data_IF_308402358858
#
_entry.id   IF_308402358858
#
_cell.length_a   1.000
_cell.length_b   1.000
_cell.length_c   1.000
_cell.angle_alpha   90.00
_cell.angle_beta   90.00
_cell.angle_gamma   90.00
#
_symmetry.space_group_name_H-M   'P 1'
#
loop_
_entity.id
_entity.type
_entity.pdbx_description
1 polymer ?
#
# COMPACT_ATOMS: atom_id res chain seq x y z
N UNK A 1 -26.79 -29.61 -27.64
CA UNK A 1 -27.15 -29.05 -26.20
C UNK A 1 -26.52 -28.26 -25.42
N UNK A 2 -25.25 -28.09 -25.25
CA UNK A 2 -23.97 -27.33 -24.70
C UNK A 2 -23.68 -26.24 -25.36
N UNK A 3 -23.12 -26.03 -26.86
CA UNK A 3 -23.50 -25.30 -27.92
C UNK A 3 -24.33 -24.36 -28.12
N UNK A 4 -25.61 -24.53 -28.03
CA UNK A 4 -26.83 -23.43 -28.05
C UNK A 4 -26.81 -22.77 -26.95
N UNK A 5 -26.60 -23.50 -25.59
CA UNK A 5 -26.64 -22.76 -24.50
C UNK A 5 -25.60 -22.15 -24.53
N UNK A 6 -24.65 -22.23 -24.43
CA UNK A 6 -22.90 -21.57 -24.45
C UNK A 6 -23.43 -20.51 -25.69
N UNK A 7 -23.91 -19.87 -26.54
CA UNK A 7 -24.45 -19.26 -27.48
C UNK A 7 -25.19 -18.52 -26.72
N UNK A 8 -26.46 -18.81 -26.85
CA UNK A 8 -27.14 -18.10 -25.73
C UNK A 8 -26.93 -17.38 -24.82
N UNK A 9 -25.97 -17.64 -23.68
CA UNK A 9 -25.70 -17.07 -22.62
C UNK A 9 -24.40 -16.07 -22.89
N UNK A 10 -23.53 -16.17 -24.22
CA UNK A 10 -22.55 -15.37 -24.92
C UNK A 10 -23.48 -14.02 -25.48
N UNK A 11 -24.75 -14.49 -26.21
CA UNK A 11 -26.03 -13.22 -26.39
C UNK A 11 -26.06 -12.80 -25.29
N UNK A 12 -26.76 -13.32 -24.64
CA UNK A 12 -27.72 -12.47 -22.91
C UNK A 12 -26.23 -11.82 -22.39
N UNK A 13 -25.02 -12.05 -22.10
CA UNK A 13 -24.35 -11.40 -21.63
C UNK A 13 -23.53 -10.13 -22.49
N UNK A 14 -23.38 -10.09 -24.19
CA UNK A 14 -23.10 -8.93 -24.84
C UNK A 14 -24.43 -8.05 -24.85
N UNK A 15 -25.75 -8.55 -24.53
CA UNK A 15 -27.07 -7.55 -24.21
C UNK A 15 -26.90 -6.69 -23.03
N UNK A 16 -26.24 -7.15 -21.73
CA UNK A 16 -26.45 -6.35 -20.57
C UNK A 16 -25.11 -6.02 -20.13
N UNK A 17 -23.95 -6.39 -21.04
CA UNK A 17 -22.27 -5.43 -20.86
C UNK A 17 -22.67 -4.25 -20.43
N UNK A 18 -22.83 -3.47 -21.42
CA UNK A 18 -23.03 -2.08 -21.85
C UNK A 18 -23.55 -1.28 -20.46
N UNK A 19 -24.90 -2.18 -20.36
CA UNK A 19 -25.59 -1.29 -18.66
C UNK A 19 -24.58 -1.92 -17.74
N UNK A 20 -24.32 -2.81 -17.14
CA UNK A 20 -23.17 -3.77 -16.71
C UNK A 20 -21.96 -2.51 -16.37
N UNK A 21 -21.52 -2.00 -17.43
CA UNK A 21 -20.11 -1.62 -17.61
C UNK A 21 -20.71 -0.08 -17.01
N UNK A 22 -21.69 0.66 -17.09
CA UNK A 22 -21.74 1.81 -17.10
C UNK A 22 -22.60 2.15 -15.34
N UNK A 23 -23.54 0.84 -14.84
CA UNK A 23 -23.73 0.66 -13.49
C UNK A 23 -22.35 0.65 -12.94
N UNK A 24 -21.09 -0.12 -13.32
CA UNK A 24 -19.88 -0.01 -12.20
C UNK A 24 -18.95 1.20 -12.46
N UNK A 25 -19.13 1.79 -13.58
CA UNK A 25 -18.48 3.46 -13.61
C UNK A 25 -19.44 3.90 -12.63
N UNK A 26 -21.07 4.20 -12.74
CA UNK A 26 -21.76 4.99 -11.65
C UNK A 26 -21.07 4.89 -10.52
N UNK A 27 -20.64 3.53 -9.61
CA UNK A 27 -20.42 2.83 -8.21
C UNK A 27 -18.92 3.40 -8.15
N UNK A 28 -17.81 3.51 -9.40
CA UNK A 28 -16.72 4.03 -9.54
C UNK A 28 -16.76 5.28 -8.51
N UNK A 29 -17.51 5.91 -9.55
CA UNK A 29 -18.13 7.82 -9.39
C UNK A 29 -18.04 8.16 -7.90
N UNK A 30 -19.53 7.29 -6.92
CA UNK A 30 -19.70 7.66 -5.84
C UNK A 30 -18.43 7.07 -4.87
N UNK A 31 -17.28 6.29 -5.29
CA UNK A 31 -16.33 5.82 -4.28
C UNK A 31 -15.27 6.99 -4.64
N UNK A 32 -14.96 7.73 -5.92
CA UNK A 32 -14.27 8.82 -6.28
C UNK A 32 -15.04 9.78 -4.89
N UNK A 33 -15.74 10.16 -5.05
CA UNK A 33 -16.86 11.27 -4.21
C UNK A 33 -16.45 11.04 -2.86
N UNK A 34 -16.52 9.46 -2.42
CA UNK A 34 -17.09 9.30 -0.81
C UNK A 34 -15.01 9.79 -0.47
N UNK A 35 -14.10 9.25 -1.75
CA UNK A 35 -12.66 9.42 -1.21
C UNK A 35 -12.37 10.77 -0.75
N UNK A 36 -13.03 11.80 -1.67
CA UNK A 36 -12.89 13.44 -1.55
C UNK A 36 -13.50 13.76 -0.24
N UNK A 37 -14.53 13.19 0.22
CA UNK A 37 -15.07 13.49 1.59
C UNK A 37 -16.03 12.55 2.19
N UNK A 38 -14.96 12.20 3.01
CA UNK A 38 -15.23 10.84 3.81
C UNK A 38 -16.76 11.20 4.97
N UNK A 39 -16.80 12.19 5.06
CA UNK A 39 -18.28 12.67 5.85
C UNK A 39 -19.48 12.26 4.95
N UNK A 40 -19.58 12.13 3.67
CA UNK A 40 -20.66 11.80 3.19
C UNK A 40 -21.08 10.67 2.72
N UNK A 41 -21.44 10.08 4.13
CA UNK A 41 -22.26 8.47 4.11
C UNK A 41 -22.74 8.14 2.92
N UNK A 42 -23.54 8.99 2.60
CA UNK A 42 -24.94 8.79 1.40
C UNK A 42 -24.12 8.16 -0.18
N UNK A 43 -22.73 8.96 0.01
CA UNK A 43 -21.92 8.21 -1.74
C UNK A 43 -21.98 6.36 -1.51
N UNK A 44 -21.78 6.16 -0.45
CA UNK A 44 -21.53 4.62 -0.24
C UNK A 44 -22.40 3.66 -0.43
N UNK A 45 -23.61 4.80 0.33
CA UNK A 45 -25.17 3.88 -0.08
C UNK A 45 -25.77 3.64 -1.46
N UNK A 46 -25.41 5.13 -2.46
CA UNK A 46 -25.38 5.00 -3.72
C UNK A 46 -24.48 3.81 -4.51
N UNK A 47 -23.13 3.60 -3.67
CA UNK A 47 -22.41 2.63 -4.33
C UNK A 47 -22.86 1.27 -4.15
N UNK A 48 -23.37 0.73 -3.05
CA UNK A 48 -23.75 -0.65 -2.86
C UNK A 48 -24.98 -0.45 -3.34
N UNK A 49 -26.25 0.39 -3.59
CA UNK A 49 -27.21 0.13 -5.16
C UNK A 49 -26.99 -0.09 -6.24
N UNK A 50 -25.90 0.64 -6.65
CA UNK A 50 -25.27 0.01 -8.57
C UNK A 50 -24.70 -1.56 -7.81
N UNK A 51 -23.74 -1.85 -7.10
CA UNK A 51 -23.38 -2.91 -6.78
C UNK A 51 -24.19 -4.32 -6.21
N UNK A 52 -25.40 -3.89 -5.94
CA UNK A 52 -26.52 -4.51 -5.96
C UNK A 52 -27.46 -4.94 -7.17
N UNK A 53 -27.55 -3.77 -8.13
CA UNK A 53 -27.91 -3.79 -9.31
C UNK A 53 -26.95 -4.64 -10.22
N UNK A 54 -25.74 -4.16 -10.07
CA UNK A 54 -24.92 -5.41 -10.90
C UNK A 54 -24.63 -7.04 -10.66
N UNK A 55 -24.76 -7.35 -9.58
CA UNK A 55 -25.15 -8.50 -8.47
C UNK A 55 -26.58 -9.22 -9.40
N UNK A 56 -27.36 -8.47 -9.08
CA UNK A 56 -28.84 -8.96 -9.75
C UNK A 56 -29.05 -9.37 -11.21
N UNK A 57 -28.17 -8.00 -11.92
CA UNK A 57 -27.96 -8.54 -13.42
C UNK A 57 -27.31 -10.06 -13.51
N UNK A 58 -26.50 -9.85 -13.06
CA UNK A 58 -25.03 -11.20 -13.24
C UNK A 58 -26.25 -12.39 -12.55
N UNK A 59 -27.05 -12.49 -11.82
CA UNK A 59 -27.43 -13.65 -11.57
C UNK A 59 -28.57 -14.13 -12.22
N UNK A 60 -29.38 -13.21 -12.95
CA UNK A 60 -30.57 -13.18 -13.79
C UNK A 60 -29.90 -13.82 -15.31
N UNK A 61 -28.53 -13.47 -15.74
CA UNK A 61 -27.91 -13.76 -16.85
C UNK A 61 -26.99 -15.40 -16.20
N UNK A 62 -27.00 -15.59 -15.01
CA UNK A 62 -26.71 -17.43 -14.49
C UNK A 62 -25.36 -17.08 -14.49
N UNK A 63 -24.61 -16.23 -14.90
CA UNK A 63 -23.12 -15.87 -13.67
C UNK A 63 -22.66 -15.76 -12.59
N UNK A 64 -22.89 -16.69 -12.21
CA UNK A 64 -22.81 -16.79 -10.22
C UNK A 64 -21.84 -16.60 -9.51
N UNK A 65 -20.56 -16.69 -10.23
CA UNK A 65 -19.08 -16.61 -9.54
C UNK A 65 -19.12 -15.10 -10.09
N UNK A 66 -19.33 -13.79 -10.96
CA UNK A 66 -19.22 -12.85 -11.08
C UNK A 66 -20.14 -12.08 -10.28
N UNK A 67 -21.17 -12.79 -9.64
CA UNK A 67 -21.94 -12.04 -9.14
C UNK A 67 -21.97 -12.15 -7.40
N UNK A 68 -21.20 -13.33 -7.17
CA UNK A 68 -20.21 -13.23 -6.04
C UNK A 68 -19.60 -12.03 -5.75
N UNK A 69 -18.57 -11.24 -6.75
CA UNK A 69 -17.66 -10.79 -6.64
C UNK A 69 -18.28 -9.39 -6.17
N UNK A 70 -19.52 -8.72 -6.72
CA UNK A 70 -20.69 -7.59 -6.96
C UNK A 70 -21.10 -7.74 -5.38
N UNK A 71 -21.44 -9.34 -4.96
CA UNK A 71 -21.75 -9.11 -3.72
C UNK A 71 -20.90 -8.75 -2.31
N UNK A 72 -19.82 -9.00 -2.71
CA UNK A 72 -18.53 -8.91 -1.72
C UNK A 72 -18.37 -7.78 -1.83
N UNK A 73 -18.51 -6.75 -3.05
CA UNK A 73 -18.12 -5.51 -3.00
C UNK A 73 -19.62 -4.50 -2.52
N UNK A 74 -20.63 -5.23 -2.62
CA UNK A 74 -22.15 -4.71 -2.15
C UNK A 74 -21.44 -3.88 -0.52
N UNK A 75 -21.29 -5.47 0.09
CA UNK A 75 -21.28 -5.75 1.57
C UNK A 75 -19.93 -4.70 1.94
N UNK A 76 -19.27 -4.82 1.06
CA UNK A 76 -18.00 -3.75 1.58
C UNK A 76 -18.14 -2.08 1.37
N UNK A 77 -19.22 -1.53 0.36
CA UNK A 77 -19.84 -0.23 0.49
C UNK A 77 -20.38 -0.06 1.78
N UNK A 78 -21.24 -1.09 2.08
CA UNK A 78 -21.77 -0.69 3.46
C UNK A 78 -21.36 -0.83 4.25
N UNK A 79 -20.23 -1.85 4.54
CA UNK A 79 -19.31 -2.11 5.64
C UNK A 79 -18.89 -0.59 5.93
N UNK A 80 -18.18 0.04 5.08
CA UNK A 80 -17.40 1.44 4.82
C UNK A 80 -18.77 2.45 5.44
N UNK A 81 -19.96 2.66 4.81
CA UNK A 81 -21.14 3.28 5.17
C UNK A 81 -21.38 3.19 6.15
N UNK A 82 -21.60 2.50 7.69
CA UNK A 82 -21.64 2.28 8.42
C UNK A 82 -20.30 2.74 9.44
N UNK A 83 -19.12 2.74 8.80
CA UNK A 83 -17.80 2.67 9.69
C UNK A 83 -17.39 1.48 10.52
N UNK A 84 -17.38 0.26 9.44
CA UNK A 84 -17.07 -0.75 10.53
C UNK A 84 -15.82 -1.03 9.58
N UNK A 85 -15.69 -0.71 8.75
CA UNK A 85 -14.23 -0.85 7.69
C UNK A 85 -12.86 -0.36 9.06
N UNK A 86 -11.47 -0.28 9.31
CA UNK A 86 -10.41 -0.18 9.97
C UNK A 86 -9.59 1.01 9.10
N UNK A 87 -10.03 1.15 8.01
CA UNK A 87 -9.03 2.02 7.19
C UNK A 87 -10.27 1.79 5.83
N UNK A 88 -10.78 3.27 5.49
CA UNK A 88 -11.17 3.55 4.63
C UNK A 88 -10.66 3.68 3.47
N UNK A 89 -9.15 4.40 3.04
CA UNK A 89 -8.60 4.42 2.09
C UNK A 89 -8.65 3.10 1.27
N UNK A 90 -7.93 2.15 2.44
CA UNK A 90 -7.88 0.52 1.66
C UNK A 90 -9.32 0.06 1.74
N UNK A 91 -10.12 0.40 2.46
CA UNK A 91 -11.66 -0.33 1.59
C UNK A 91 -11.99 0.79 0.15
N UNK A 92 -11.77 1.97 -0.10
CA UNK A 92 -12.02 2.56 -1.30
C UNK A 92 -10.90 1.90 -2.40
N UNK A 93 -9.74 1.66 -2.20
CA UNK A 93 -9.00 1.04 -2.88
C UNK A 93 -9.51 -0.08 -3.21
N UNK A 94 -9.91 -0.97 -2.70
CA UNK A 94 -10.50 -2.58 -2.67
C UNK A 94 -11.94 -2.64 -3.84
N UNK A 95 -12.38 -1.57 -3.43
CA UNK A 95 -13.89 -1.14 -4.17
C UNK A 95 -13.33 -1.33 -5.48
N UNK A 96 -12.45 -0.05 -5.64
CA UNK A 96 -12.21 0.78 -6.86
C UNK A 96 -11.35 -0.30 -7.59
N UNK A 97 -10.94 -1.66 -7.08
CA UNK A 97 -9.93 -2.53 -7.52
C UNK A 97 -11.08 -3.52 -8.31
N UNK A 98 -12.16 -4.08 -7.25
CA UNK A 98 -13.23 -4.69 -7.46
C UNK A 98 -13.93 -4.34 -8.91
N UNK A 99 -13.94 -2.97 -8.91
CA UNK A 99 -15.19 -2.65 -9.77
C UNK A 99 -14.06 -2.23 -11.08
N UNK A 100 -13.38 -2.50 -11.28
CA UNK A 100 -12.16 -1.76 -12.40
C UNK A 100 -12.06 -4.15 -12.67
N UNK A 101 -11.74 -4.36 -12.29
CA UNK A 101 -11.40 -6.28 -12.38
C UNK A 101 -12.62 -6.69 -13.31
N UNK A 102 -14.12 -6.56 -12.77
CA UNK A 102 -15.36 -7.28 -12.85
C UNK A 102 -15.55 -7.65 -14.65
N UNK A 103 -15.12 -6.12 -14.94
CA UNK A 103 -15.62 -5.66 -16.13
C UNK A 103 -14.76 -6.66 -17.07
N UNK A 104 -13.21 -6.18 -17.32
CA UNK A 104 -12.80 -7.56 -17.00
C UNK A 104 -12.84 -9.17 -17.69
N UNK A 105 -13.41 -9.66 -16.90
CA UNK A 105 -13.51 -10.56 -16.26
C UNK A 105 -15.06 -11.25 -17.30
N UNK A 106 -16.13 -10.07 -17.60
CA UNK A 106 -17.03 -10.50 -18.18
C UNK A 106 -16.70 -10.11 -19.85
N UNK A 107 -15.76 -9.30 -19.76
CA UNK A 107 -15.84 -9.02 -21.70
C UNK A 107 -14.28 -10.42 -21.74
N UNK A 108 -13.75 -11.04 -21.03
CA UNK A 108 -13.70 -12.20 -21.67
C UNK A 108 -14.39 -13.28 -22.03
N UNK A 109 -15.30 -13.47 -21.14
CA UNK A 109 -16.42 -13.97 -21.81
C UNK A 109 -17.18 -13.93 -22.48
N UNK A 110 -17.44 -12.80 -23.00
CA UNK A 110 -18.28 -11.92 -24.11
C UNK A 110 -17.10 -12.31 -25.10
N UNK A 111 -15.86 -12.58 -24.61
CA UNK A 111 -14.57 -12.63 -26.35
C UNK A 111 -14.98 -14.42 -26.83
N UNK A 112 -15.61 -15.07 -25.75
CA UNK A 112 -15.96 -16.15 -26.27
C UNK A 112 -15.07 -17.21 -26.07
N UNK A 113 -14.21 -16.87 -24.45
CA UNK A 113 -13.26 -17.63 -23.56
C UNK A 113 -14.55 -18.40 -22.54
N UNK A 114 -13.63 -19.60 -22.44
CA UNK A 114 -14.04 -20.30 -21.08
C UNK A 114 -14.36 -19.66 -20.12
N UNK A 115 -15.41 -20.11 -18.99
CA UNK A 115 -15.89 -19.74 -18.08
C UNK A 115 -15.00 -20.19 -17.16
N UNK A 116 -14.12 -19.54 -16.33
CA UNK A 116 -12.77 -20.01 -15.29
C UNK A 116 -13.28 -19.81 -13.72
N UNK A 117 -14.22 -19.90 -12.71
CA UNK A 117 -14.53 -18.87 -11.97
C UNK A 117 -13.61 -18.80 -10.83
N UNK A 118 -12.42 -19.78 -10.68
CA UNK A 118 -11.60 -19.83 -9.37
C UNK A 118 -10.72 -18.91 -9.81
N UNK A 119 -10.45 -18.01 -11.21
CA UNK A 119 -9.45 -17.28 -10.91
C UNK A 119 -10.26 -15.33 -9.97
N UNK A 120 -11.46 -16.02 -10.07
CA UNK A 120 -12.18 -14.33 -8.87
C UNK A 120 -11.79 -15.02 -7.72
N UNK A 121 -11.34 -16.20 -7.22
CA UNK A 121 -11.31 -16.15 -5.78
C UNK A 121 -9.89 -15.17 -5.04
N UNK A 122 -9.02 -15.24 -5.38
CA UNK A 122 -8.23 -14.10 -4.71
C UNK A 122 -8.87 -13.04 -4.64
N UNK A 123 -9.51 -12.58 -5.72
CA UNK A 123 -10.14 -11.30 -5.49
C UNK A 123 -11.07 -10.82 -4.45
N UNK A 124 -12.04 -11.75 -4.07
CA UNK A 124 -13.01 -12.29 -3.52
C UNK A 124 -12.70 -12.66 -1.89
N UNK A 125 -11.34 -13.23 -2.09
CA UNK A 125 -10.61 -13.23 -0.72
C UNK A 125 -10.00 -11.98 0.13
N UNK A 126 -9.55 -11.27 -1.14
CA UNK A 126 -9.00 -9.78 -0.90
C UNK A 126 -10.33 -9.03 -0.06
N UNK A 127 -11.57 -8.99 -0.30
CA UNK A 127 -12.64 -7.97 -0.92
C UNK A 127 -13.32 -8.59 0.81
N UNK A 128 -12.95 -9.63 1.36
CA UNK A 128 -13.23 -10.31 2.55
C UNK A 128 -12.62 -9.87 3.30
N UNK A 129 -11.39 -10.14 3.37
CA UNK A 129 -10.59 -10.07 4.22
C UNK A 129 -10.21 -8.08 4.71
N UNK A 130 -10.28 -7.69 3.62
CA UNK A 130 -10.58 -5.67 3.89
C UNK A 130 -12.12 -5.83 4.87
N UNK A 131 -12.94 -6.36 5.02
CA UNK A 131 -13.80 -6.39 6.51
C UNK A 131 -13.58 -7.47 7.48
N UNK A 132 -12.46 -7.85 7.28
CA UNK A 132 -11.98 -8.84 8.46
C UNK A 132 -12.69 -10.23 8.50
N UNK A 133 -13.38 -10.76 6.94
CA UNK A 133 -13.93 -11.93 6.96
C UNK A 133 -13.14 -13.21 6.48
N UNK A 134 -13.31 -14.20 6.93
CA UNK A 134 -12.45 -15.38 6.34
C UNK A 134 -12.33 -15.84 4.92
N UNK A 135 -11.38 -16.02 4.48
CA UNK A 135 -11.47 -16.45 2.75
C UNK A 135 -12.42 -17.44 2.66
N UNK A 136 -12.95 -17.79 1.47
CA UNK A 136 -13.66 -18.77 0.71
C UNK A 136 -11.96 -19.98 0.13
N UNK A 137 -13.06 -21.08 0.23
CA UNK A 137 -12.16 -22.20 0.01
C UNK A 137 -12.36 -22.08 -2.11
N UNK A 138 -11.69 -22.75 -2.82
CA UNK A 138 -12.52 -23.21 -4.09
C UNK A 138 -13.75 -24.04 -4.44
N UNK A 139 -14.19 -24.64 -3.08
CA UNK A 139 -15.38 -25.67 -3.23
C UNK A 139 -16.71 -24.79 -3.02
N UNK A 140 -16.55 -24.07 -3.46
CA UNK A 140 -17.92 -22.50 -3.28
C UNK A 140 -18.08 -22.27 -4.66
N UNK A 141 -17.01 -22.02 -5.37
CA UNK A 141 -16.90 -21.96 -6.67
C UNK A 141 -17.36 -22.86 -7.34
N UNK A 142 -16.64 -24.05 -7.04
CA UNK A 142 -17.32 -25.41 -7.77
C UNK A 142 -18.78 -25.69 -7.02
N UNK A 143 -19.43 -25.35 -6.37
CA UNK A 143 -20.90 -25.58 -6.25
C UNK A 143 -22.21 -24.91 -7.03
N UNK A 144 -21.17 -23.54 -7.70
CA UNK A 144 -22.04 -22.86 -8.31
C UNK A 144 -21.76 -23.73 -10.39
N UNK A 145 -20.52 -24.23 -10.61
CA UNK A 145 -20.19 -24.53 -11.66
C UNK A 145 -19.60 -25.95 -11.40
N UNK A 146 -20.00 -26.95 -11.48
CA UNK A 146 -19.18 -28.20 -11.86
C UNK A 146 -18.49 -28.20 -12.86
N UNK A 147 -18.40 -27.78 -13.41
CA UNK A 147 -17.28 -28.28 -14.89
C UNK A 147 -16.59 -27.06 -14.24
N UNK A 148 -16.24 -26.47 -13.56
CA UNK A 148 -15.10 -25.54 -13.16
C UNK A 148 -13.86 -25.92 -12.76
N UNK A 149 -13.95 -27.43 -11.98
CA UNK A 149 -13.24 -28.29 -11.67
C UNK A 149 -12.46 -29.07 -12.94
N UNK A 150 -12.59 -28.38 -13.72
CA UNK A 150 -12.18 -29.48 -14.92
C UNK A 150 -11.32 -28.42 -15.99
N UNK A 151 -10.80 -27.10 -15.59
CA UNK A 151 -10.46 -26.25 -16.17
C UNK A 151 -8.52 -27.09 -16.21
N UNK A 152 -7.78 -26.93 -17.44
CA UNK A 152 -6.62 -27.34 -17.07
C UNK A 152 -5.09 -26.23 -16.78
N UNK A 153 -4.33 -26.45 -15.91
CA UNK A 153 -3.39 -25.52 -15.42
C UNK A 153 -2.84 -24.43 -16.90
N UNK A 154 -3.13 -25.09 -18.26
CA UNK A 154 -2.84 -24.22 -19.34
C UNK A 154 -3.71 -22.93 -19.68
N UNK A 155 -5.08 -23.70 -19.36
CA UNK A 155 -6.36 -22.29 -19.23
C UNK A 155 -6.46 -21.23 -17.96
N UNK A 156 -5.96 -21.88 -17.28
CA UNK A 156 -5.78 -20.69 -15.78
C UNK A 156 -5.08 -19.96 -16.07
N UNK A 157 -3.95 -20.77 -16.11
CA UNK A 157 -2.83 -19.37 -17.06
C UNK A 157 -3.48 -18.73 -17.70
N UNK A 158 -3.40 -19.02 -18.90
CA UNK A 158 -4.18 -18.11 -19.86
C UNK A 158 -5.44 -16.84 -19.52
N UNK A 159 -6.47 -17.81 -18.61
CA UNK A 159 -7.24 -16.62 -18.27
C UNK A 159 -7.05 -15.64 -16.74
N UNK A 160 -5.78 -16.47 -16.18
CA UNK A 160 -4.99 -15.43 -15.39
C UNK A 160 -3.92 -14.26 -16.10
N UNK A 161 -3.37 -14.77 -17.22
CA UNK A 161 -2.47 -14.02 -17.82
C UNK A 161 -3.44 -13.03 -19.10
N UNK A 162 -4.52 -12.99 -19.28
CA UNK A 162 -5.65 -12.09 -19.81
C UNK A 162 -6.00 -11.24 -19.31
N UNK A 163 -6.27 -11.77 -17.91
CA UNK A 163 -6.73 -10.30 -16.64
C UNK A 163 -5.96 -9.76 -16.50
N UNK A 164 -4.74 -10.48 -16.04
CA UNK A 164 -3.55 -9.43 -15.60
C UNK A 164 -2.67 -8.58 -16.78
N UNK A 165 -2.72 -8.62 -18.17
CA UNK A 165 -2.56 -8.15 -19.30
C UNK A 165 -3.30 -6.78 -19.34
N UNK A 166 -4.70 -6.97 -19.01
CA UNK A 166 -5.56 -6.09 -19.56
C UNK A 166 -5.71 -5.07 -18.05
N UNK A 167 -5.37 -5.68 -16.89
CA UNK A 167 -4.96 -4.96 -15.70
C UNK A 167 -3.91 -4.02 -15.66
N UNK A 168 -2.69 -4.57 -16.34
CA UNK A 168 -1.77 -3.70 -16.39
C UNK A 168 -2.06 -2.50 -17.37
N UNK A 169 -2.37 -3.20 -18.54
CA UNK A 169 -2.56 -1.26 -19.86
C UNK A 169 -3.62 -0.56 -18.93
N UNK A 170 -4.53 -1.03 -18.30
CA UNK A 170 -5.28 0.14 -17.53
C UNK A 170 -4.46 0.86 -16.43
N UNK A 171 -3.78 0.08 -15.69
CA UNK A 171 -2.61 0.84 -14.36
C UNK A 171 -1.70 1.40 -15.36
N UNK A 172 -0.92 0.90 -16.39
CA UNK A 172 0.00 1.85 -17.21
C UNK A 172 -0.45 3.25 -17.51
N UNK A 173 -2.02 2.85 -18.24
CA UNK A 173 -2.62 4.50 -18.56
C UNK A 173 -2.69 5.52 -17.55
N UNK A 174 -3.63 4.74 -16.47
CA UNK A 174 -3.77 5.78 -15.17
C UNK A 174 -2.55 6.30 -14.45
N UNK A 175 -1.27 5.01 -14.43
CA UNK A 175 0.23 5.41 -13.75
C UNK A 175 0.70 6.42 -14.86
N UNK A 176 0.32 6.31 -16.01
CA UNK A 176 1.09 7.53 -17.17
C UNK A 176 0.67 8.82 -16.83
N UNK A 177 -0.57 8.93 -16.77
CA UNK A 177 -1.77 9.80 -15.97
C UNK A 177 -1.30 10.55 -15.10
N UNK A 178 -0.68 10.25 -13.85
CA UNK A 178 -0.49 10.39 -12.76
C UNK A 178 0.82 11.22 -12.57
N UNK A 179 1.78 10.30 -13.20
CA UNK A 179 3.06 11.01 -13.99
C UNK A 179 3.26 11.89 -14.39
N UNK A 180 2.31 12.19 -15.76
CA UNK A 180 2.37 13.67 -16.32
C UNK A 180 1.78 14.63 -15.48
N UNK A 181 0.80 14.38 -14.74
CA UNK A 181 0.24 15.62 -13.77
C UNK A 181 1.64 16.03 -12.77
N UNK A 182 1.89 14.88 -12.00
CA UNK A 182 3.05 15.27 -11.48
C UNK A 182 4.25 16.00 -11.97
N UNK A 183 4.23 15.87 -13.17
CA UNK A 183 5.64 16.74 -14.34
C UNK A 183 4.92 18.17 -14.30
N UNK A 184 3.85 18.59 -14.69
CA UNK A 184 3.49 19.86 -14.53
C UNK A 184 2.95 20.07 -13.67
N UNK A 185 3.29 20.01 -11.91
CA UNK A 185 3.35 20.58 -10.99
C UNK A 185 4.32 20.86 -10.98
N UNK A 186 5.84 20.10 -11.08
CA UNK A 186 6.95 20.06 -11.13
C UNK A 186 7.62 20.85 -11.66
N UNK A 187 7.31 21.17 -13.13
CA UNK A 187 7.55 22.06 -13.69
C UNK A 187 6.80 23.59 -13.88
N UNK A 188 5.90 23.66 -12.84
CA UNK A 188 5.27 24.99 -12.71
C UNK A 188 5.92 25.41 -11.36
N UNK A 189 6.23 24.69 -10.74
CA UNK A 189 7.30 25.10 -9.28
C UNK A 189 8.54 25.52 -9.90
N UNK A 190 9.53 25.01 -10.53
CA UNK A 190 10.32 25.94 -11.32
C UNK A 190 10.78 26.61 -11.98
N UNK A 191 9.57 26.48 -13.00
CA UNK A 191 9.03 28.35 -13.42
C UNK A 191 8.77 29.34 -12.29
N UNK A 192 8.04 29.32 -11.47
CA UNK A 192 7.83 29.92 -10.44
C UNK A 192 8.94 30.57 -9.48
N UNK A 193 10.59 29.45 -9.37
CA UNK A 193 11.38 29.60 -8.76
C UNK A 193 12.47 30.56 -9.59
N UNK A 194 12.18 29.94 -10.89
CA UNK A 194 13.06 31.15 -12.11
C UNK A 194 12.83 32.59 -12.36
N UNK A 195 11.35 32.71 -12.31
CA UNK A 195 10.77 33.65 -12.80
C UNK A 195 10.11 35.09 -11.77
N UNK A 196 10.21 34.87 -10.26
CA UNK A 196 9.74 35.18 -9.10
C UNK A 196 8.00 35.32 -9.41
N UNK A 197 7.09 34.30 -9.76
CA UNK A 197 5.67 34.75 -10.22
C UNK A 197 5.05 34.72 -8.42
N UNK A 198 3.85 35.04 -8.48
CA UNK A 198 3.21 35.48 -7.68
C UNK A 198 2.49 34.08 -6.72
N UNK A 199 2.95 33.73 -5.54
CA UNK A 199 2.54 32.75 -4.62
C UNK A 199 1.20 32.85 -4.97
N UNK A 200 -0.27 33.12 -5.34
CA UNK A 200 -1.04 32.55 -5.42
C UNK A 200 -1.27 32.11 -6.54
N UNK A 201 -0.83 32.00 -7.52
CA UNK A 201 -1.18 31.29 -8.40
C UNK A 201 -0.61 29.60 -8.49
N UNK A 202 0.35 29.37 -7.33
CA UNK A 202 0.42 27.98 -6.85
C UNK A 202 -0.66 27.08 -6.16
N UNK A 203 -1.80 27.87 -6.22
CA UNK A 203 -2.92 27.41 -5.48
C UNK A 203 -3.97 26.15 -6.54
N UNK A 204 -2.93 26.04 -7.49
CA UNK A 204 -3.79 25.67 -8.55
C UNK A 204 -2.49 24.26 -8.57
N UNK A 205 -1.37 24.04 -8.18
CA UNK A 205 -0.30 22.83 -8.28
C UNK A 205 -1.06 22.13 -6.75
N UNK A 206 -1.37 23.33 -5.77
CA UNK A 206 -1.74 22.39 -4.89
C UNK A 206 -3.30 21.14 -5.03
N UNK A 207 -3.99 22.11 -6.17
CA UNK A 207 -5.35 21.31 -6.03
C UNK A 207 -4.90 20.00 -6.98
N UNK A 208 -3.71 19.89 -7.73
CA UNK A 208 -3.56 18.86 -8.76
C UNK A 208 -3.09 18.19 -7.82
N UNK A 209 -2.20 18.26 -6.80
CA UNK A 209 -1.20 17.36 -6.37
C UNK A 209 -2.29 17.14 -5.23
N UNK A 210 -3.40 17.49 -4.82
CA UNK A 210 -4.63 16.73 -4.31
C UNK A 210 -5.70 15.61 -4.95
N UNK A 211 -5.45 16.16 -6.21
CA UNK A 211 -6.17 14.97 -7.23
C UNK A 211 -5.06 13.96 -7.49
N UNK A 212 -3.99 14.07 -7.60
CA UNK A 212 -3.15 12.71 -7.69
C UNK A 212 -2.59 12.00 -6.56
N UNK A 213 -3.21 12.64 -5.42
CA UNK A 213 -3.07 12.17 -3.97
C UNK A 213 -4.43 10.68 -3.89
N UNK A 214 -5.62 11.32 -3.93
CA UNK A 214 -6.36 10.80 -4.11
C UNK A 214 -6.76 9.39 -5.18
N UNK A 215 -6.10 9.74 -6.39
CA UNK A 215 -6.31 8.79 -7.69
C UNK A 215 -4.89 7.91 -7.12
N UNK A 216 -3.79 7.81 -6.61
CA UNK A 216 -2.91 6.95 -5.99
C UNK A 216 -3.57 5.96 -4.86
N UNK A 217 -4.63 7.22 -3.83
CA UNK A 217 -5.00 6.53 -3.00
C UNK A 217 -5.87 5.15 -3.38
N UNK A 218 -6.79 5.57 -4.40
CA UNK A 218 -7.74 5.02 -4.94
C UNK A 218 -7.03 3.53 -5.77
N UNK A 219 -6.02 3.72 -6.31
CA UNK A 219 -5.21 2.58 -6.57
C UNK A 219 -4.44 1.86 -5.71
N UNK A 220 -4.60 2.10 -4.47
CA UNK A 220 -4.09 1.07 -3.03
C UNK A 220 -2.75 1.54 -2.89
N UNK A 221 -2.00 2.48 -3.93
CA UNK A 221 -0.66 3.14 -3.39
C UNK A 221 -0.52 3.82 -2.07
N UNK A 222 -0.91 3.73 -1.01
CA UNK A 222 -1.38 4.57 0.83
C UNK A 222 -0.07 5.09 0.55
N UNK A 223 1.30 4.53 0.89
CA UNK A 223 2.30 5.06 0.92
C UNK A 223 2.55 6.45 -0.27
N UNK A 224 2.67 6.10 -1.60
CA UNK A 224 2.67 7.04 -2.49
C UNK A 224 1.92 8.21 -2.54
N UNK A 225 0.30 8.18 -2.07
CA UNK A 225 -0.70 9.04 -1.78
C UNK A 225 0.08 9.64 -0.53
N UNK A 226 0.58 9.23 0.41
CA UNK A 226 0.70 9.86 2.24
C UNK A 226 2.35 10.80 1.57
N UNK A 227 3.33 10.41 0.72
CA UNK A 227 4.26 11.45 0.33
C UNK A 227 3.20 12.60 -0.64
N UNK A 228 2.21 12.13 -1.28
CA UNK A 228 2.16 13.35 -2.14
C UNK A 228 1.27 14.46 -1.50
N UNK A 229 0.76 13.49 -0.51
CA UNK A 229 -0.40 14.42 0.54
C UNK A 229 0.61 15.44 1.41
N UNK A 230 1.76 15.13 1.56
CA UNK A 230 3.13 15.93 2.46
C UNK A 230 3.32 16.63 1.62
N UNK A 231 3.56 16.94 0.28
CA UNK A 231 3.98 17.85 -0.15
C UNK A 231 3.34 18.96 -1.00
N UNK A 232 1.79 17.98 -1.00
CA UNK A 232 0.54 19.53 -1.14
C UNK A 232 0.65 20.38 0.10
N UNK A 233 0.76 19.95 0.89
CA UNK A 233 0.44 20.29 2.29
C UNK A 233 1.68 21.63 2.86
N UNK A 234 2.67 20.70 2.46
CA UNK A 234 3.85 21.74 2.12
C UNK A 234 3.42 22.88 1.33
N UNK A 235 3.22 22.87 0.11
CA UNK A 235 3.18 23.49 -1.11
C UNK A 235 1.66 24.83 -0.55
N UNK A 236 1.15 24.13 0.01
CA UNK A 236 -0.33 24.86 0.99
C UNK A 236 0.40 25.37 1.80
N UNK A 237 1.13 25.34 2.49
CA UNK A 237 1.87 26.65 4.32
C UNK A 237 2.82 27.72 3.28
N UNK A 238 3.49 27.54 1.52
CA UNK A 238 3.81 28.14 0.65
C UNK A 238 3.09 29.32 0.98
N UNK A 239 1.84 28.64 -0.21
CA UNK A 239 0.81 29.48 -0.84
C UNK A 239 -0.11 30.59 0.41
N UNK A 240 -0.07 29.67 1.76
CA UNK A 240 -0.38 30.80 3.02
C UNK A 240 0.36 31.97 3.35
N UNK A 241 1.19 31.43 3.15
CA UNK A 241 2.57 32.68 3.26
C UNK A 241 3.53 32.18 4.45
N UNK A 242 3.45 31.21 5.25
CA UNK A 242 3.95 30.87 6.26
C UNK A 242 5.35 30.22 6.12
N UNK A 243 5.26 29.64 4.62
CA UNK A 243 6.80 29.26 4.55
C UNK A 243 6.99 29.79 3.20
N UNK A 244 8.54 30.34 3.22
CA UNK A 244 9.17 30.65 2.15
C UNK A 244 9.61 29.88 0.60
N UNK A 245 9.02 29.78 -0.46
CA UNK A 245 9.30 29.45 -1.49
C UNK A 245 10.80 29.42 -1.86
N UNK A 246 11.19 28.26 -1.90
CA UNK A 246 12.50 27.89 -2.11
C UNK A 246 12.94 26.33 -2.99
N UNK A 247 14.25 26.42 -3.13
CA UNK A 247 14.85 25.11 -3.80
C UNK A 247 14.03 23.43 -3.15
N UNK A 248 14.05 23.86 -2.33
CA UNK A 248 13.70 22.35 -1.06
C UNK A 248 12.64 21.75 -1.35
N UNK A 249 11.62 22.69 -1.51
CA UNK A 249 10.24 22.23 -1.84
C UNK A 249 10.10 21.51 -3.64
N UNK A 250 10.83 22.00 -4.38
CA UNK A 250 11.12 21.88 -5.63
C UNK A 250 11.56 20.12 -5.87
N UNK A 251 12.96 20.49 -4.98
CA UNK A 251 13.84 19.25 -4.51
C UNK A 251 12.22 17.96 -4.32
N UNK A 252 11.74 18.45 -3.17
CA UNK A 252 10.79 17.39 -2.23
C UNK A 252 9.74 16.78 -3.21
N UNK A 253 9.08 17.70 -4.16
CA UNK A 253 7.70 17.14 -5.69
C UNK A 253 8.64 16.75 -5.72
N UNK A 254 9.83 16.39 -6.30
CA UNK A 254 10.71 15.68 -7.34
C UNK A 254 10.94 14.23 -7.25
N UNK A 255 11.36 14.16 -5.68
CA UNK A 255 11.21 13.08 -4.64
C UNK A 255 10.17 12.45 -4.39
N UNK A 256 8.99 13.02 -4.50
CA UNK A 256 7.62 12.33 -4.75
C UNK A 256 7.45 11.92 -5.93
N UNK A 257 7.90 12.29 -6.90
CA UNK A 257 7.72 11.87 -8.39
C UNK A 257 8.59 10.44 -8.67
N UNK A 258 9.70 10.68 -8.39
CA UNK A 258 10.55 9.17 -8.17
C UNK A 258 9.68 8.28 -7.41
N UNK A 259 9.51 8.34 -6.02
CA UNK A 259 8.70 7.29 -5.15
C UNK A 259 7.53 6.58 -6.01
N UNK A 260 6.29 7.88 -6.41
CA UNK A 260 5.56 7.51 -7.32
C UNK A 260 5.68 6.13 -8.86
N UNK A 261 6.82 7.12 -9.19
CA UNK A 261 7.32 5.79 -10.14
C UNK A 261 7.40 4.61 -9.89
N UNK A 262 8.55 4.62 -8.78
CA UNK A 262 8.75 3.42 -8.20
C UNK A 262 7.67 2.56 -7.59
N UNK A 263 6.89 2.95 -7.15
CA UNK A 263 5.42 2.83 -6.60
C UNK A 263 4.62 1.98 -7.44
N UNK A 264 4.15 2.84 -8.66
CA UNK A 264 3.52 2.47 -10.22
C UNK A 264 3.98 0.99 -10.50
N UNK A 265 5.55 0.99 -10.76
CA UNK A 265 6.12 0.03 -11.55
C UNK A 265 5.86 -1.67 -10.69
N UNK A 266 5.91 -0.83 -9.29
CA UNK A 266 6.14 -1.90 -8.27
C UNK A 266 4.23 -2.57 -8.12
N UNK A 267 3.43 -1.88 -8.47
CA UNK A 267 2.05 -2.33 -8.49
C UNK A 267 1.71 -3.30 -9.67
N UNK A 268 1.69 -2.67 -10.86
CA UNK A 268 2.28 -3.47 -12.19
C UNK A 268 2.63 -4.65 -12.02
N UNK A 269 4.56 -4.57 -11.34
CA UNK A 269 4.80 -5.86 -11.41
C UNK A 269 3.79 -7.34 -10.16
N UNK A 270 3.37 -6.64 -9.31
CA UNK A 270 2.95 -7.48 -8.67
C UNK A 270 1.11 -7.69 -9.13
N UNK A 271 0.59 -7.27 -10.06
CA UNK A 271 -0.67 -8.21 -10.84
C UNK A 271 -0.24 -9.05 -11.75
N UNK A 272 1.00 -8.76 -12.53
CA UNK A 272 2.03 -10.13 -13.39
C UNK A 272 2.75 -11.12 -12.58
N UNK A 273 2.50 -11.38 -11.38
CA UNK A 273 3.12 -12.45 -10.52
C UNK A 273 2.68 -13.42 -10.19
N UNK A 274 2.71 -13.91 -11.34
CA UNK A 274 1.82 -15.98 -11.47
C UNK A 274 2.11 -16.31 -10.11
N UNK A 275 0.80 -16.64 -9.10
CA UNK A 275 0.82 -17.46 -8.22
C UNK A 275 1.11 -19.20 -8.19
N UNK A 276 2.17 -19.56 -9.57
CA UNK A 276 2.21 -20.69 -9.90
C UNK A 276 3.21 -21.10 -9.18
N UNK A 277 3.97 -21.07 -8.09
CA UNK A 277 5.06 -22.16 -7.54
C UNK A 277 3.85 -22.84 -6.65
N UNK A 278 3.40 -24.21 -6.93
CA UNK A 278 2.52 -24.61 -6.09
C UNK A 278 2.59 -25.23 -4.95
N UNK A 279 3.42 -24.91 -4.01
CA UNK A 279 3.67 -25.18 -2.40
C UNK A 279 3.18 -24.59 -1.55
N UNK A 280 2.68 -23.16 -1.81
CA UNK A 280 3.08 -22.49 -0.38
C UNK A 280 1.28 -21.29 -0.49
N UNK A 281 0.54 -21.77 -1.05
CA UNK A 281 -0.89 -21.09 -1.47
C UNK A 281 -1.58 -21.25 0.22
N UNK A 282 -1.24 -21.96 0.73
CA UNK A 282 -1.93 -21.25 2.29
C UNK A 282 -1.16 -20.45 3.26
N UNK A 283 0.28 -19.80 2.41
CA UNK A 283 0.81 -18.76 3.46
C UNK A 283 1.03 -17.63 2.64
N UNK A 284 0.12 -17.03 1.19
CA UNK A 284 0.24 -15.84 0.63
C UNK A 284 -0.22 -15.36 1.15
N UNK A 285 -1.29 -14.98 1.07
CA UNK A 285 -2.36 -14.19 1.90
C UNK A 285 -1.93 -13.60 3.32
N UNK A 286 -1.26 -14.82 4.30
CA UNK A 286 -0.78 -14.24 5.57
C UNK A 286 0.82 -13.84 4.72
N UNK A 287 1.17 -13.84 3.91
CA UNK A 287 2.43 -12.94 3.39
C UNK A 287 2.53 -11.64 3.06
N UNK A 288 1.26 -11.35 2.55
CA UNK A 288 1.31 -10.17 2.47
C UNK A 288 1.00 -9.49 3.31
N UNK A 289 0.00 -9.90 4.41
CA UNK A 289 -0.59 -9.01 5.60
C UNK A 289 0.67 -9.16 6.75
N UNK A 290 1.15 -10.28 6.69
CA UNK A 290 2.51 -10.05 7.58
C UNK A 290 3.70 -8.96 6.98
N UNK A 291 3.80 -9.17 5.18
CA UNK A 291 4.46 -7.97 5.08
C UNK A 291 4.41 -6.82 5.30
N UNK A 292 3.03 -6.41 4.91
CA UNK A 292 2.41 -5.28 5.65
C UNK A 292 2.87 -4.87 7.07
N UNK A 293 2.16 -5.72 7.95
CA UNK A 293 2.90 -5.54 9.17
C UNK A 293 3.90 -5.35 9.31
N UNK A 294 5.13 -6.17 8.64
CA UNK A 294 6.56 -6.15 8.68
C UNK A 294 7.11 -4.88 8.22
N UNK A 295 6.66 -4.46 7.23
CA UNK A 295 7.23 -2.77 6.81
C UNK A 295 6.85 -2.01 7.41
N UNK A 296 5.30 -2.47 8.48
CA UNK A 296 4.90 -0.74 9.39
C UNK A 296 5.96 -0.63 10.61
N UNK A 297 6.04 -2.58 10.92
CA UNK A 297 7.24 -2.64 12.35
C UNK A 297 8.51 -2.55 11.95
N UNK A 298 9.00 -2.79 10.56
CA UNK A 298 10.12 -1.98 10.26
C UNK A 298 10.37 -0.03 10.17
N UNK A 299 9.18 0.13 9.43
CA UNK A 299 9.50 2.02 9.48
C UNK A 299 9.44 2.57 11.00
N UNK A 300 8.36 2.02 11.83
CA UNK A 300 8.20 2.34 13.25
C UNK A 300 9.87 2.28 14.08
N UNK A 301 9.78 0.91 13.99
CA UNK A 301 11.37 0.88 14.48
C UNK A 301 13.06 1.89 14.16
N UNK A 302 12.94 1.96 12.92
CA UNK A 302 13.57 3.04 12.13
C UNK A 302 12.96 4.18 12.31
N UNK A 303 11.73 5.08 12.74
CA UNK A 303 11.62 6.42 13.82
C UNK A 303 12.27 6.32 14.64
N UNK A 304 11.52 5.17 15.69
CA UNK A 304 12.31 5.35 17.10
C UNK A 304 13.20 5.15 17.31
N UNK A 305 14.39 4.36 16.74
CA UNK A 305 15.54 4.50 16.33
C UNK A 305 16.05 5.68 16.41
N UNK A 306 15.54 6.16 15.29
CA UNK A 306 16.39 8.09 14.87
C UNK A 306 15.93 8.85 16.28
N UNK A 307 14.51 8.74 16.80
CA UNK A 307 14.23 9.85 18.09
C UNK A 307 15.24 9.12 19.05
N UNK A 308 16.13 8.03 19.49
CA UNK A 308 16.61 7.67 20.54
C UNK A 308 18.31 8.29 20.11
N UNK A 309 18.97 8.40 19.14
CA UNK A 309 20.01 8.48 18.18
C UNK A 309 19.52 10.62 19.16
N UNK A 310 18.75 11.00 18.44
CA UNK A 310 18.51 12.62 18.56
C UNK A 310 18.83 12.49 20.26
N UNK A 311 18.16 11.93 21.18
CA UNK A 311 18.32 11.97 22.66
C UNK A 311 20.30 11.72 22.67
N UNK A 312 20.47 11.08 22.04
CA UNK A 312 21.98 10.88 22.35
C UNK A 312 23.28 11.77 21.86
N UNK A 313 22.45 12.66 20.55
CA UNK A 313 22.98 13.75 20.44
C UNK A 313 22.95 15.01 21.50
N UNK A 314 21.52 14.89 21.26
CA UNK A 314 21.45 16.16 22.34
C UNK A 314 21.72 15.79 23.82
N UNK A 315 22.54 14.70 24.47
CA UNK A 315 22.77 14.71 25.62
C UNK A 315 24.44 14.68 25.59
N UNK A 316 24.75 14.71 24.16
CA UNK A 316 26.44 15.30 24.32
C UNK A 316 26.16 16.58 23.91
N UNK A 317 25.77 17.59 23.17
CA UNK A 317 25.88 18.77 23.46
C UNK A 317 25.50 19.68 24.57
N UNK A 318 24.14 19.11 25.27
CA UNK A 318 23.65 19.90 26.10
C UNK A 318 24.91 19.37 27.57
N UNK A 319 26.14 19.01 27.16
CA UNK A 319 27.28 18.91 28.24
C UNK A 319 26.74 18.02 29.58
N UNK A 320 26.14 17.02 28.62
CA UNK A 320 25.84 15.80 29.59
C UNK A 320 24.62 15.53 30.49
N UNK A 321 23.62 16.18 29.95
CA UNK A 321 22.86 16.19 30.69
C UNK A 321 21.88 14.89 30.62
N UNK A 322 21.61 14.27 31.84
CA UNK A 322 21.52 12.64 31.76
C UNK A 322 20.21 12.57 31.36
N UNK A 323 19.03 13.70 31.44
CA UNK A 323 17.51 14.00 31.78
C UNK A 323 17.37 13.78 30.32
N UNK A 324 18.27 14.02 28.91
CA UNK A 324 17.84 14.36 28.00
C UNK A 324 17.98 12.36 27.22
N UNK A 325 18.34 11.45 28.38
CA UNK A 325 18.44 9.95 28.13
C UNK A 325 17.15 9.51 28.62
N UNK A 326 16.23 10.12 29.17
CA UNK A 326 15.21 9.24 30.08
C UNK A 326 14.48 8.69 28.75
N UNK A 327 13.95 8.58 28.02
CA UNK A 327 12.95 7.82 26.97
C UNK A 327 14.11 7.51 26.36
N UNK A 328 15.15 7.44 26.20
CA UNK A 328 15.89 6.22 25.59
C UNK A 328 15.74 4.70 25.76
N UNK A 329 15.82 4.45 27.06
CA UNK A 329 15.63 2.92 27.55
C UNK A 329 14.54 2.08 26.81
N UNK A 330 13.33 3.42 26.64
CA UNK A 330 12.19 2.91 26.38
C UNK A 330 12.05 2.34 25.11
N UNK A 331 12.33 3.61 24.10
CA UNK A 331 12.42 3.40 22.61
C UNK A 331 13.68 2.26 22.24
N UNK A 332 14.54 2.11 22.50
CA UNK A 332 15.15 0.93 22.06
C UNK A 332 14.70 -0.78 22.73
N UNK A 333 13.97 -0.47 23.39
CA UNK A 333 13.03 -1.59 23.93
C UNK A 333 12.02 -1.92 23.06
N UNK A 334 11.46 -0.51 22.02
CA UNK A 334 10.57 -1.44 21.18
C UNK A 334 10.98 -1.41 19.96
N UNK A 335 11.95 -0.99 19.61
CA UNK A 335 12.94 -1.08 18.58
C UNK A 335 13.39 -2.69 18.61
N UNK A 336 13.92 -3.40 19.93
CA UNK A 336 14.42 -4.49 20.18
C UNK A 336 12.91 -5.29 19.89
N UNK A 337 12.13 -4.95 20.48
CA UNK A 337 10.50 -5.81 20.27
C UNK A 337 10.08 -6.15 19.23
N UNK A 338 10.01 -4.96 17.94
CA UNK A 338 9.87 -4.60 16.53
C UNK A 338 10.96 -6.20 16.00
N UNK A 339 12.64 -5.97 16.26
CA UNK A 339 13.34 -6.99 15.98
C UNK A 339 12.86 -8.38 16.06
N UNK A 340 12.41 -8.90 17.30
CA UNK A 340 12.07 -10.25 17.80
C UNK A 340 10.74 -10.82 17.03
N UNK A 341 9.73 -9.57 16.81
CA UNK A 341 8.52 -9.80 16.04
C UNK A 341 9.09 -9.63 14.65
N UNK A 342 9.97 -9.52 14.01
CA UNK A 342 10.71 -9.68 12.81
C UNK A 342 11.29 -11.16 13.05
N UNK A 343 11.90 -12.19 13.31
CA UNK A 343 12.46 -13.00 14.00
C UNK A 343 14.37 -12.59 13.40
N UNK A 344 14.66 -11.10 13.77
CA UNK A 344 15.38 -10.62 13.75
C UNK A 344 16.30 -10.96 15.31
N UNK A 345 16.54 -12.06 15.54
CA UNK A 345 17.03 -12.03 17.40
C UNK A 345 18.59 -11.50 17.60
N UNK A 346 19.29 -11.97 16.69
CA UNK A 346 20.77 -10.75 16.81
C UNK A 346 20.79 -9.72 16.93
N UNK A 347 19.75 -9.15 16.13
CA UNK A 347 19.77 -7.72 16.04
C UNK A 347 19.48 -6.88 17.15
N UNK A 348 17.74 -7.35 17.83
CA UNK A 348 17.71 -6.96 19.02
C UNK A 348 18.36 -7.48 19.87
N UNK A 349 19.69 -8.32 20.27
CA UNK A 349 20.01 -8.86 21.68
C UNK A 349 21.39 -7.52 21.67
N UNK A 350 21.90 -7.34 20.53
CA UNK A 350 23.01 -5.65 20.35
C UNK A 350 21.97 -4.38 20.87
N UNK A 351 20.66 -4.87 20.43
CA UNK A 351 19.90 -3.23 20.55
C UNK A 351 19.87 -3.41 22.55
N UNK A 352 19.24 -4.77 22.92
CA UNK A 352 19.11 -4.96 24.15
C UNK A 352 20.70 -4.37 24.88
N UNK A 353 21.63 -4.95 24.68
CA UNK A 353 23.21 -4.30 24.53
C UNK A 353 23.05 -3.13 25.02
N UNK A 354 23.08 -2.29 24.22
CA UNK A 354 22.81 -1.13 24.72
C UNK A 354 21.57 0.06 25.39
N UNK A 355 20.63 -1.16 25.06
CA UNK A 355 19.44 0.16 26.05
C UNK A 355 20.33 -0.82 27.49
N UNK A 356 20.56 -1.54 28.07
CA UNK A 356 21.42 -2.14 29.35
C UNK A 356 22.25 -1.19 29.76
N UNK A 357 23.10 -0.72 28.95
CA UNK A 357 23.91 0.48 28.73
C UNK A 357 23.71 1.56 29.21
N UNK A 358 22.71 1.87 28.49
CA UNK A 358 22.63 3.52 28.55
C UNK A 358 21.60 3.04 30.20
N UNK A 359 20.82 2.28 30.34
CA UNK A 359 19.88 2.41 31.79
C UNK A 359 20.45 1.99 32.80
N UNK A 360 21.56 1.27 32.87
CA UNK A 360 22.54 1.11 33.68
C UNK A 360 24.02 2.15 34.39
N UNK A 361 24.61 2.56 33.15
CA UNK A 361 25.49 3.24 33.25
C UNK A 361 25.45 4.62 33.05
N UNK A 362 24.58 5.49 32.39
CA UNK A 362 23.89 6.68 31.80
C UNK A 362 23.23 7.05 32.47
N UNK A 363 22.18 6.80 33.06
CA UNK A 363 20.80 6.64 33.63
C UNK A 363 21.29 6.63 35.38
N UNK A 364 21.33 5.08 35.51
CA UNK A 364 21.72 4.83 36.73
C UNK A 364 22.68 4.69 37.54
N UNK A 365 23.84 4.98 36.67
CA UNK A 365 24.86 5.50 37.54
C UNK A 365 25.32 7.39 37.46
N UNK A 366 24.60 7.87 36.18
CA UNK A 366 25.40 9.10 35.77
C UNK A 366 26.31 9.19 35.41
N UNK A 367 27.36 8.34 34.71
CA UNK A 367 28.60 8.18 34.16
C UNK A 367 28.50 9.00 33.10
N UNK A 368 29.68 9.55 33.19
CA UNK A 368 30.20 10.56 31.46
C UNK A 368 31.00 9.69 30.83
N UNK A 369 30.38 8.93 29.69
CA UNK A 369 31.34 8.26 28.68
C UNK A 369 32.68 8.92 28.38
N UNK A 370 34.02 8.09 28.63
CA UNK A 370 35.52 8.53 28.29
C UNK A 370 35.60 8.40 26.58
N UNK A 371 35.82 9.33 25.53
CA UNK A 371 36.03 9.51 24.14
C UNK A 371 36.32 8.50 23.10
N UNK A 372 36.63 6.80 23.62
CA UNK A 372 36.95 5.70 23.67
C UNK A 372 35.35 5.01 23.57
N UNK A 373 34.21 5.08 24.68
CA UNK A 373 33.19 4.86 24.85
C UNK A 373 32.21 5.32 24.40
N UNK A 374 32.25 6.88 23.75
CA UNK A 374 31.37 7.55 22.86
C UNK A 374 31.49 6.75 21.19
N UNK A 375 33.48 7.06 21.26
CA UNK A 375 33.36 6.22 19.63
C UNK A 375 32.89 5.06 19.55
N UNK A 376 33.08 4.05 20.34
CA UNK A 376 31.89 2.92 20.17
C UNK A 376 30.56 2.97 20.41
N UNK A 377 29.85 3.58 20.99
CA UNK A 377 28.68 3.81 21.49
C UNK A 377 28.37 4.29 19.89
N UNK A 378 28.82 5.46 19.00
CA UNK A 378 28.30 6.24 17.87
C UNK A 378 28.72 5.11 16.92
N UNK A 379 29.46 4.16 16.46
CA UNK A 379 29.94 3.09 15.90
C UNK A 379 29.05 2.42 15.64
N UNK A 380 28.52 1.66 17.15
CA UNK A 380 27.22 0.67 17.55
C UNK A 380 26.03 1.16 16.94
N UNK A 381 25.55 2.64 17.51
CA UNK A 381 24.24 3.07 16.80
C UNK A 381 24.50 3.45 15.58
N UNK A 382 25.12 4.19 14.88
CA UNK A 382 25.24 3.81 13.29
C UNK A 382 25.39 2.32 12.44
N UNK A 383 25.81 1.25 12.97
CA UNK A 383 25.62 0.21 12.39
C UNK A 383 24.11 -0.32 12.44
N UNK A 384 24.00 -0.16 13.48
CA UNK A 384 22.00 -0.72 13.49
C UNK A 384 21.49 0.64 13.21
N UNK A 385 21.43 1.50 13.06
CA UNK A 385 20.93 2.41 11.70
C UNK A 385 21.26 2.16 10.21
N UNK A 386 22.22 2.00 10.29
CA UNK A 386 22.56 1.50 8.31
C UNK A 386 21.96 -0.20 8.27
N UNK A 387 21.87 -1.21 9.51
CA UNK A 387 21.04 -2.44 9.22
C UNK A 387 19.76 -2.19 8.74
N UNK A 388 19.37 -1.44 10.23
CA UNK A 388 18.25 -1.17 10.13
C UNK A 388 17.00 -0.43 8.75
N UNK A 389 17.53 0.67 7.64
CA UNK A 389 18.02 0.74 6.67
C UNK A 389 17.96 0.21 5.74
N UNK A 390 19.10 -0.59 5.86
CA UNK A 390 19.23 -2.17 5.06
C UNK A 390 17.70 -3.21 4.85
N UNK A 391 17.50 -3.24 6.08
CA UNK A 391 16.28 -4.02 6.00
C UNK A 391 14.66 -3.54 5.65
N UNK A 392 14.96 -2.19 5.19
CA UNK A 392 13.62 -1.30 4.78
C UNK A 392 14.02 -1.88 3.32
N UNK A 393 15.30 -1.36 2.63
CA UNK A 393 15.68 -1.51 1.75
C UNK A 393 15.33 -2.63 0.69
N UNK A 394 15.36 -3.66 1.57
CA UNK A 394 15.48 -5.41 1.30
C UNK A 394 16.66 -5.47 0.27
N UNK A 395 17.89 -4.93 0.85
CA UNK A 395 18.89 -5.27 0.05
C UNK A 395 19.40 -6.87 0.63
N UNK A 396 20.40 -7.25 -0.71
CA UNK A 396 21.16 -8.79 -0.49
C UNK A 396 22.39 -8.48 0.37
N UNK A 397 22.35 -9.05 1.40
CA UNK A 397 24.15 -9.29 2.16
C UNK A 397 23.83 -8.37 3.58
N UNK A 398 22.49 -8.15 3.98
CA UNK A 398 22.24 -7.82 5.39
C UNK A 398 23.02 -8.03 6.40
N UNK A 399 23.47 -9.08 6.54
CA UNK A 399 24.10 -10.09 8.00
C UNK A 399 25.32 -9.57 7.75
N UNK A 400 25.95 -9.17 6.96
CA UNK A 400 27.49 -9.14 6.80
C UNK A 400 27.32 -7.43 7.50
N UNK A 401 26.71 -6.63 7.36
CA UNK A 401 26.31 -5.24 8.22
C UNK A 401 26.82 -5.98 9.82
N UNK A 402 26.06 -6.59 10.19
CA UNK A 402 26.43 -6.90 11.58
C UNK A 402 27.51 -7.66 12.40
N UNK A 403 28.22 -8.39 11.28
CA UNK A 403 29.25 -8.46 11.94
C UNK A 403 30.17 -7.04 11.86
N UNK A 404 30.20 -6.01 10.96
CA UNK A 404 31.19 -4.61 11.56
C UNK A 404 30.79 -4.41 13.28
N UNK A 405 29.63 -4.78 13.20
CA UNK A 405 28.75 -4.18 14.59
C UNK A 405 29.64 -5.26 15.51
N UNK A 406 29.37 -6.40 15.19
CA UNK A 406 29.85 -7.52 16.27
C UNK A 406 31.35 -7.28 16.65
N UNK A 407 32.58 -6.95 15.53
CA UNK A 407 34.01 -6.74 15.58
C UNK A 407 34.21 -5.17 16.46
N UNK A 408 33.37 -4.09 16.46
CA UNK A 408 33.35 -3.26 17.41
C UNK A 408 32.93 -3.57 18.81
N UNK A 409 31.97 -4.41 18.70
CA UNK A 409 31.64 -4.54 20.04
C UNK A 409 32.40 -5.54 21.06
N UNK A 410 33.14 -6.32 20.26
CA UNK A 410 33.91 -7.53 20.76
C UNK A 410 35.24 -7.10 21.21
N UNK A 411 35.70 -5.94 20.68
CA UNK A 411 37.12 -5.07 20.93
C UNK A 411 37.36 -4.33 22.34
N UNK A 412 35.73 -4.71 23.01
CA UNK A 412 36.17 -3.84 24.22
C UNK A 412 36.12 -4.73 25.55
#
# INVERSE_FOLDING_TARGET
MSALRDAMSHAALGWVKPELDETLRQARNEIEYFAQEPSDTSRMRFCAGYLHQVQGTLRMVELYAPAMVAEELELLAKAVQVGEVADHDEACAMLMRGTVLLPDYLERLQNGHRDIPIVLLPLLNEIRATRGQPGLNESVLFAFDPQAGVATEAELDHARGSLSGRNRELLDTVGNAVKEELLRVKDALDLHLRTGGDIAELQTQVKDLGSVADTLGMMGLGVARNVVVQQRDALARVVDGQTRMDESVLLDVAGALLYVDASLDDQVASLGADPGDGTEVSNSANSSEVRRTVDVLAQEAIANFGTAREHFVAFIETNWDHARLANVPHLLGEVGGALRILELPQAADYLEGVRRYVDLELIGKQRVPSGRQLDTLADAMASLEYYLEALRERRPGREEILDITRNSLEMT
#
